data_IF_876343543343
#
_entry.id   IF_876343543343
#
_cell.length_a   1.000
_cell.length_b   1.000
_cell.length_c   1.000
_cell.angle_alpha   90.00
_cell.angle_beta   90.00
_cell.angle_gamma   90.00
#
_symmetry.space_group_name_H-M   'P 1'
#
loop_
_entity.id
_entity.type
_entity.pdbx_description
1 polymer ?
#
# COMPACT_ATOMS: atom_id res chain seq x y z
N UNK A 1 -8.64 -32.36 -5.02
CA UNK A 1 -7.41 -32.22 -4.82
C UNK A 1 -7.32 -31.39 -3.69
N UNK A 2 -5.77 -32.35 -2.71
CA UNK A 2 -5.83 -31.81 -1.55
C UNK A 2 -4.41 -30.99 -1.37
N UNK A 3 -4.19 -30.10 -0.68
CA UNK A 3 -3.34 -29.31 -0.75
C UNK A 3 -2.73 -29.48 0.57
N UNK A 4 -1.55 -29.08 0.55
CA UNK A 4 -0.09 -29.44 1.51
C UNK A 4 -0.58 -28.85 2.88
N UNK A 5 -1.63 -28.45 3.11
CA UNK A 5 -2.09 -28.09 4.62
C UNK A 5 -3.18 -29.51 4.91
N UNK A 6 -3.34 -29.88 4.26
CA UNK A 6 -4.70 -31.00 4.08
C UNK A 6 -5.92 -30.21 3.76
N UNK A 7 -6.33 -29.29 3.24
CA UNK A 7 -7.50 -28.90 2.25
C UNK A 7 -7.83 -29.32 1.27
N UNK A 8 -9.15 -29.54 1.23
CA UNK A 8 -9.71 -29.78 0.07
C UNK A 8 -10.42 -28.90 -1.15
N UNK A 9 -9.54 -28.64 -2.01
CA UNK A 9 -9.50 -27.94 -3.09
C UNK A 9 -10.75 -27.92 -4.11
N UNK A 10 -11.75 -27.47 -4.75
CA UNK A 10 -12.72 -28.49 -5.54
C UNK A 10 -11.60 -28.02 -7.19
N UNK A 11 -11.92 -29.16 -7.95
CA UNK A 11 -11.25 -29.68 -8.94
C UNK A 11 -11.60 -28.07 -10.07
N UNK A 12 -13.33 -27.91 -10.25
CA UNK A 12 -13.68 -26.65 -10.96
C UNK A 12 -13.47 -25.64 -10.63
N UNK A 13 -12.81 -25.13 -9.77
CA UNK A 13 -12.15 -23.74 -8.60
C UNK A 13 -10.45 -23.63 -9.61
N UNK A 14 -9.76 -25.16 -9.57
CA UNK A 14 -8.09 -24.94 -10.11
C UNK A 14 -8.63 -25.13 -11.19
N UNK A 15 -9.76 -25.25 -12.50
CA UNK A 15 -9.77 -25.20 -13.55
C UNK A 15 -10.17 -23.82 -14.10
N UNK A 16 -10.99 -22.89 -13.81
CA UNK A 16 -11.52 -21.84 -13.65
C UNK A 16 -10.14 -20.52 -13.25
N UNK A 17 -9.58 -21.00 -12.09
CA UNK A 17 -8.52 -19.85 -12.60
C UNK A 17 -6.72 -20.49 -12.81
N UNK A 18 -7.06 -21.64 -13.39
CA UNK A 18 -5.58 -21.72 -14.04
C UNK A 18 -4.56 -22.19 -12.70
N UNK A 19 -4.91 -21.89 -11.76
CA UNK A 19 -3.93 -22.09 -11.01
C UNK A 19 -3.35 -23.75 -10.44
N UNK A 20 -2.39 -23.91 -9.54
CA UNK A 20 -1.83 -25.27 -9.07
C UNK A 20 -2.31 -24.94 -7.30
N UNK A 21 -2.55 -25.78 -6.60
CA UNK A 21 -2.95 -25.98 -5.40
C UNK A 21 -1.54 -25.84 -4.63
N UNK A 22 -1.70 -25.14 -3.22
CA UNK A 22 -0.25 -24.73 -2.15
C UNK A 22 0.26 -26.29 -2.21
N UNK A 23 1.38 -26.55 -2.77
CA UNK A 23 2.03 -27.40 -2.18
C UNK A 23 3.48 -27.70 -0.89
N UNK A 24 3.33 -26.78 -0.78
CA UNK A 24 3.86 -26.30 1.06
C UNK A 24 5.32 -25.05 0.55
N UNK A 25 5.58 -25.13 1.44
CA UNK A 25 6.52 -23.34 1.81
C UNK A 25 7.52 -24.14 1.43
N UNK A 26 8.28 -25.45 0.93
CA UNK A 26 9.32 -25.60 0.50
C UNK A 26 9.35 -26.06 -0.75
N UNK A 27 8.10 -26.09 -1.61
CA UNK A 27 7.77 -27.01 -2.82
C UNK A 27 8.79 -26.21 -3.99
N UNK A 28 9.20 -25.24 -3.93
CA UNK A 28 10.02 -24.21 -4.82
C UNK A 28 11.38 -23.98 -3.90
N UNK A 29 12.24 -25.49 -3.66
CA UNK A 29 13.03 -25.44 -3.38
C UNK A 29 14.60 -24.96 -4.86
N UNK A 30 14.31 -24.67 -5.79
CA UNK A 30 15.09 -24.24 -7.28
C UNK A 30 14.20 -22.84 -7.55
N UNK A 31 14.04 -22.05 -6.52
CA UNK A 31 13.06 -20.61 -6.71
C UNK A 31 14.56 -19.91 -7.28
N UNK A 32 14.45 -19.56 -8.29
CA UNK A 32 15.46 -18.44 -8.29
C UNK A 32 14.51 -17.03 -8.59
N UNK A 33 15.05 -16.40 -7.23
CA UNK A 33 14.94 -15.09 -6.66
C UNK A 33 15.37 -14.21 -7.49
N UNK A 34 14.19 -13.59 -7.84
CA UNK A 34 14.29 -12.81 -9.58
C UNK A 34 13.73 -11.50 -8.71
N UNK A 35 14.09 -10.61 -8.22
CA UNK A 35 13.97 -9.20 -8.03
C UNK A 35 13.20 -8.20 -9.06
N UNK A 36 11.57 -8.14 -8.09
CA UNK A 36 10.70 -7.98 -9.74
C UNK A 36 10.65 -6.39 -9.60
N UNK A 37 11.48 -5.57 -8.83
CA UNK A 37 11.72 -4.47 -8.86
C UNK A 37 13.62 -3.99 -8.84
N UNK A 38 14.16 -3.30 -9.32
CA UNK A 38 15.52 -2.65 -8.92
C UNK A 38 15.40 -2.14 -7.83
N UNK A 39 16.41 -2.20 -6.71
CA UNK A 39 16.77 -1.91 -5.47
C UNK A 39 16.52 -0.30 -5.22
N UNK A 40 15.93 0.34 -4.65
CA UNK A 40 15.73 1.55 -4.42
C UNK A 40 16.55 1.81 -3.73
N UNK A 41 17.50 2.68 -4.12
CA UNK A 41 18.37 3.17 -3.67
C UNK A 41 18.18 4.91 -2.30
N UNK A 42 17.69 4.76 -1.44
CA UNK A 42 17.75 5.77 -0.82
C UNK A 42 19.23 6.73 -0.67
N UNK A 43 19.47 7.44 -1.83
CA UNK A 43 20.29 8.25 -1.72
C UNK A 43 19.80 9.45 -0.75
N UNK A 44 20.39 8.70 0.30
CA UNK A 44 20.27 9.81 1.76
C UNK A 44 21.47 10.74 1.62
N UNK A 45 20.82 11.86 1.01
CA UNK A 45 22.04 13.23 1.92
C UNK A 45 21.95 13.48 3.13
N UNK A 46 22.95 13.17 3.72
CA UNK A 46 22.69 13.53 5.61
C UNK A 46 22.90 15.14 5.80
N UNK A 47 22.65 15.88 4.42
CA UNK A 47 22.74 17.59 4.69
C UNK A 47 20.89 17.83 4.57
N UNK A 48 20.22 17.08 3.83
CA UNK A 48 19.00 17.03 3.47
C UNK A 48 18.02 16.59 3.93
N UNK A 49 17.55 17.47 5.05
CA UNK A 49 15.94 17.01 5.80
C UNK A 49 15.21 16.80 5.04
N UNK A 50 14.47 15.69 5.42
CA UNK A 50 13.16 15.41 4.52
C UNK A 50 11.57 15.89 5.84
N UNK A 51 11.90 16.67 6.92
CA UNK A 51 11.12 17.22 7.82
C UNK A 51 10.46 18.27 6.76
N UNK A 52 9.46 18.39 6.94
CA UNK A 52 8.30 19.52 6.44
C UNK A 52 8.23 20.27 7.42
N UNK A 53 7.47 21.44 7.64
CA UNK A 53 6.93 22.29 8.53
C UNK A 53 5.41 21.87 9.04
N UNK A 54 4.68 21.58 7.94
CA UNK A 54 3.02 21.74 8.21
C UNK A 54 2.77 20.50 7.08
N UNK A 55 1.48 19.85 7.47
CA UNK A 55 1.19 19.50 6.03
C UNK A 55 0.82 19.92 4.86
N UNK A 56 0.64 21.04 4.49
CA UNK A 56 0.50 21.87 3.60
C UNK A 56 1.86 21.79 2.92
N UNK A 57 3.01 21.79 3.58
CA UNK A 57 4.47 22.13 2.55
C UNK A 57 4.28 20.42 2.45
N UNK A 58 3.82 19.95 2.91
CA UNK A 58 3.91 17.99 2.53
C UNK A 58 3.34 17.90 1.34
N UNK A 59 1.77 18.28 1.26
CA UNK A 59 0.90 18.17 0.05
C UNK A 59 1.70 19.28 -1.29
N UNK A 60 1.93 20.17 -1.16
CA UNK A 60 2.92 20.97 -2.00
C UNK A 60 3.61 20.33 -2.94
N UNK A 61 4.97 19.55 -1.85
CA UNK A 61 5.86 19.25 -2.35
C UNK A 61 5.90 17.49 -2.88
N UNK A 62 4.61 17.41 -2.48
CA UNK A 62 4.29 15.95 -3.40
C UNK A 62 3.35 16.10 -4.57
N UNK A 63 3.41 17.48 -4.59
CA UNK A 63 2.25 17.45 -6.24
C UNK A 63 0.73 17.97 -6.01
N UNK A 64 0.33 17.86 -5.03
CA UNK A 64 -1.37 17.48 -4.98
C UNK A 64 -2.04 18.33 -6.12
N UNK A 65 -3.09 17.86 -6.58
CA UNK A 65 -4.12 18.18 -7.65
C UNK A 65 -5.58 17.65 -7.65
N UNK A 66 -6.08 17.84 -8.29
CA UNK A 66 -7.39 17.42 -8.25
C UNK A 66 -7.44 15.98 -9.12
N UNK A 67 -8.66 14.98 -8.80
CA UNK A 67 -8.35 13.75 -8.88
C UNK A 67 -7.37 12.61 -8.47
N UNK A 68 -6.46 13.00 -8.04
CA UNK A 68 -5.81 11.78 -7.35
C UNK A 68 -6.02 11.11 -6.28
N UNK A 69 -5.24 10.61 -5.99
CA UNK A 69 -5.32 8.83 -5.04
C UNK A 69 -4.49 9.14 -3.66
N UNK A 70 -4.96 9.40 -2.78
CA UNK A 70 -4.16 10.42 -1.12
C UNK A 70 -4.23 8.16 -0.54
N UNK A 71 -3.34 8.22 -0.83
CA UNK A 71 -3.09 6.53 0.62
C UNK A 71 -2.29 6.87 1.44
N UNK A 72 -3.48 6.13 3.08
CA UNK A 72 -3.05 5.74 4.20
C UNK A 72 -2.44 4.55 4.29
N UNK A 73 -1.03 4.48 5.01
CA UNK A 73 -0.71 3.10 5.28
C UNK A 73 -1.92 3.49 7.06
N UNK A 74 -2.37 1.63 7.40
CA UNK A 74 -2.92 1.89 9.05
C UNK A 74 -1.94 0.98 10.09
N UNK A 75 -1.75 1.93 10.36
CA UNK A 75 -0.67 1.79 12.05
C UNK A 75 -1.42 2.97 12.40
N UNK A 76 -2.56 3.58 12.41
CA UNK A 76 -3.16 5.00 13.44
C UNK A 76 -4.05 3.79 13.99
N UNK A 77 -4.19 4.38 15.52
CA UNK A 77 -5.16 3.63 16.44
C UNK A 77 -6.15 4.47 16.33
N UNK A 78 -7.03 3.87 16.87
CA UNK A 78 -8.34 4.43 17.06
C UNK A 78 -8.12 5.65 17.89
N UNK A 79 -9.01 7.05 17.02
CA UNK A 79 -8.69 8.68 17.61
C UNK A 79 -7.77 9.33 17.29
N UNK A 80 -6.66 8.43 15.93
CA UNK A 80 -5.93 9.08 15.60
C UNK A 80 -6.68 9.92 13.93
N UNK A 81 -6.46 11.36 14.13
CA UNK A 81 -6.95 12.10 13.38
C UNK A 81 -6.10 12.48 11.89
N UNK A 82 -5.09 11.74 11.65
CA UNK A 82 -4.59 12.17 10.54
C UNK A 82 -4.99 12.25 8.94
N UNK A 83 -5.80 11.60 9.21
CA UNK A 83 -6.59 11.17 7.81
C UNK A 83 -7.57 12.68 7.45
N UNK A 84 -8.13 12.95 8.88
CA UNK A 84 -9.05 14.03 9.07
C UNK A 84 -8.03 15.56 8.86
N UNK A 85 -7.25 15.69 9.38
CA UNK A 85 -6.23 17.06 9.21
C UNK A 85 -5.57 16.93 8.12
N UNK A 86 -5.49 15.80 6.70
CA UNK A 86 -5.29 15.78 5.60
C UNK A 86 -5.98 16.30 5.26
N UNK A 87 -7.36 15.53 5.38
CA UNK A 87 -8.30 16.35 4.09
C UNK A 87 -8.98 17.71 4.77
N UNK A 88 -8.77 18.07 5.81
CA UNK A 88 -9.54 19.40 5.86
C UNK A 88 -8.09 20.41 4.99
N UNK A 89 -6.70 20.06 4.96
CA UNK A 89 -5.97 20.91 4.70
C UNK A 89 -5.96 21.04 2.49
N UNK A 90 -6.14 19.45 2.38
CA UNK A 90 -6.54 19.07 1.33
C UNK A 90 -7.89 20.16 0.99
N UNK A 91 -8.94 20.01 1.16
CA UNK A 91 -10.03 21.06 1.36
C UNK A 91 -9.78 22.56 1.22
N UNK A 92 -9.36 23.20 2.41
CA UNK A 92 -8.12 24.00 2.45
C UNK A 92 -7.62 25.16 1.47
N UNK A 93 -6.92 23.97 0.94
CA UNK A 93 -6.13 24.40 -0.45
C UNK A 93 -7.00 24.18 -2.24
N UNK A 94 -8.67 24.06 -1.96
CA UNK A 94 -9.23 24.15 -3.13
C UNK A 94 -9.13 22.84 -3.71
N UNK A 95 -8.58 21.79 -3.39
CA UNK A 95 -8.23 20.50 -4.18
C UNK A 95 -9.17 19.47 -4.08
N UNK A 96 -10.01 19.12 -5.02
CA UNK A 96 -11.50 18.54 -5.28
C UNK A 96 -10.93 17.04 -6.13
N UNK A 97 -12.35 16.05 -5.86
CA UNK A 97 -11.91 15.03 -6.53
C UNK A 97 -11.22 14.26 -5.97
N UNK A 98 -11.20 14.09 -4.82
CA UNK A 98 -9.67 12.85 -4.20
C UNK A 98 -10.45 11.74 -3.86
N UNK A 99 -9.69 10.33 -4.06
CA UNK A 99 -9.72 9.26 -3.97
C UNK A 99 -8.94 8.87 -2.60
N UNK A 100 -9.73 8.04 -1.01
CA UNK A 100 -9.07 7.82 -0.53
C UNK A 100 -8.62 6.53 -0.48
N UNK A 101 -7.84 5.94 -0.38
CA UNK A 101 -7.29 4.52 -0.16
C UNK A 101 -6.80 4.27 1.24
N UNK A 102 -7.17 3.73 2.16
CA UNK A 102 -7.09 2.84 3.26
C UNK A 102 -7.28 1.62 3.57
N UNK A 103 -6.67 0.89 4.53
CA UNK A 103 -6.79 -0.20 4.82
C UNK A 103 -8.16 -0.21 6.32
N UNK A 104 -8.12 0.83 6.32
CA UNK A 104 -8.84 1.23 8.07
C UNK A 104 -9.46 2.64 8.16
N UNK A 105 -10.12 3.37 8.30
CA UNK A 105 -10.81 4.83 8.16
C UNK A 105 -10.46 5.09 9.59
N UNK A 106 -10.41 4.68 10.52
CA UNK A 106 -11.22 4.42 11.84
C UNK A 106 -12.49 4.94 12.27
N UNK A 107 -12.91 5.19 13.63
CA UNK A 107 -14.31 5.59 13.68
C UNK A 107 -13.80 6.97 13.99
#
# INVERSE_FOLDING_TARGET
MINAVGREIPEEVLAATGKKVFEGAYAYDNYEYKKAAPTVRAMVDPNRSKMVSSIREALEKCGIRDGMVLSFHHHFREGDYVVNMVMEEVHNMGIKDITICASSLGK
#
